data_IF_570299305404
#
_entry.id   IF_570299305404
#
_cell.length_a   1.000
_cell.length_b   1.000
_cell.length_c   1.000
_cell.angle_alpha   90.00
_cell.angle_beta   90.00
_cell.angle_gamma   90.00
#
_symmetry.space_group_name_H-M   'P 1'
#
loop_
_entity.id
_entity.type
_entity.pdbx_description
1 polymer ?
#
# COMPACT_ATOMS: atom_id res chain seq x y z
N UNK A 1 -6.70 17.85 5.65
CA UNK A 1 -7.13 16.48 5.39
C UNK A 1 -7.06 15.68 7.03
N UNK A 2 -8.37 15.17 7.34
CA UNK A 2 -8.34 14.62 8.81
C UNK A 2 -7.44 13.14 9.06
N UNK A 3 -6.90 13.39 10.06
CA UNK A 3 -5.84 11.69 10.12
C UNK A 3 -6.57 10.32 9.83
N UNK A 4 -8.08 10.70 9.89
CA UNK A 4 -8.98 9.38 9.78
C UNK A 4 -9.15 9.42 8.36
N UNK A 5 -9.12 10.38 7.97
CA UNK A 5 -9.16 9.99 6.18
C UNK A 5 -8.36 9.75 5.72
N UNK A 6 -7.10 10.01 6.24
CA UNK A 6 -5.75 9.62 5.89
C UNK A 6 -5.96 8.12 5.84
N UNK A 7 -5.82 7.58 6.69
CA UNK A 7 -5.53 6.29 7.17
C UNK A 7 -6.25 5.81 6.17
N UNK A 8 -7.38 5.94 6.19
CA UNK A 8 -8.72 4.99 4.97
C UNK A 8 -8.31 5.12 3.48
N UNK A 9 -7.67 6.33 3.62
CA UNK A 9 -6.93 6.55 2.00
C UNK A 9 -6.05 5.61 1.60
N UNK A 10 -4.97 5.70 3.31
CA UNK A 10 -4.06 3.80 2.97
C UNK A 10 -4.15 2.97 2.63
N UNK A 11 -5.18 2.65 3.75
CA UNK A 11 -5.85 1.32 3.30
C UNK A 11 -6.31 1.35 2.28
N UNK A 12 -6.94 1.54 1.53
CA UNK A 12 -8.50 2.14 0.50
C UNK A 12 -6.96 1.61 -0.61
N UNK A 13 -6.07 2.08 -0.89
CA UNK A 13 -5.05 2.19 -1.43
C UNK A 13 -3.86 0.94 -1.81
N UNK A 14 -3.68 0.58 -0.53
CA UNK A 14 -3.45 -0.96 0.30
C UNK A 14 -4.05 -1.80 -0.61
N UNK A 15 -5.42 -1.88 -0.51
CA UNK A 15 -6.08 -2.85 -1.41
C UNK A 15 -6.26 -3.00 -2.33
N UNK A 16 -6.87 -2.06 -3.14
CA UNK A 16 -6.55 -1.89 -4.49
C UNK A 16 -5.23 -2.19 -5.72
N UNK A 17 -4.35 -1.75 -4.80
CA UNK A 17 -3.15 -2.52 -5.21
C UNK A 17 -2.21 -3.60 -5.01
N UNK A 18 -2.80 -3.88 -3.74
CA UNK A 18 -2.40 -5.61 -3.27
C UNK A 18 -3.64 -6.42 -4.13
N UNK A 19 -4.85 -6.44 -4.57
CA UNK A 19 -5.60 -7.40 -5.10
C UNK A 19 -5.21 -7.20 -6.71
N UNK A 20 -4.81 -5.84 -7.43
CA UNK A 20 -3.85 -5.99 -8.89
C UNK A 20 -3.00 -6.91 -8.42
N UNK A 21 -1.98 -7.04 -7.78
CA UNK A 21 -1.11 -7.69 -7.66
C UNK A 21 -1.31 -9.19 -7.71
N UNK A 22 -1.72 -9.48 -6.66
CA UNK A 22 -2.39 -11.05 -5.91
C UNK A 22 -2.87 -11.36 -7.20
N UNK A 23 -4.02 -10.16 -7.96
CA UNK A 23 -4.62 -10.90 -9.39
C UNK A 23 -3.50 -11.54 -10.78
N UNK A 24 -2.45 -10.29 -10.48
CA UNK A 24 -1.16 -10.70 -11.66
C UNK A 24 -0.76 -11.97 -11.43
N UNK A 25 -0.22 -12.32 -9.98
CA UNK A 25 0.62 -13.42 -9.33
C UNK A 25 -0.70 -14.42 -9.92
N UNK A 26 -2.00 -14.60 -9.44
CA UNK A 26 -2.79 -15.65 -9.54
C UNK A 26 -2.49 -16.00 -11.21
N UNK A 27 -2.25 -15.03 -12.10
CA UNK A 27 -2.33 -14.78 -13.96
C UNK A 27 -1.18 -15.99 -14.04
N UNK A 28 -0.31 -15.84 -13.52
CA UNK A 28 0.50 -16.54 -13.52
C UNK A 28 0.89 -17.79 -13.03
N UNK A 29 -0.11 -19.00 -12.70
CA UNK A 29 -0.21 -20.13 -11.98
C UNK A 29 -0.13 -20.19 -10.60
N UNK A 30 0.77 -18.89 -9.82
CA UNK A 30 0.58 -19.43 -8.78
C UNK A 30 -0.24 -18.91 -7.83
N UNK A 31 -1.55 -20.02 -7.75
CA UNK A 31 -2.55 -20.04 -6.96
C UNK A 31 -2.80 -20.67 -5.91
N UNK A 32 -1.48 -20.32 -4.99
CA UNK A 32 -1.42 -20.48 -3.65
C UNK A 32 -1.70 -19.61 -2.76
N UNK A 33 -2.24 -19.75 -1.86
CA UNK A 33 -2.32 -17.98 -0.94
C UNK A 33 -1.00 -17.35 -0.40
N UNK A 34 0.21 -18.12 -0.51
CA UNK A 34 1.36 -18.00 -0.04
C UNK A 34 1.48 -16.57 -0.62
N UNK A 35 1.75 -16.40 -2.64
CA UNK A 35 2.56 -15.68 -2.78
C UNK A 35 1.74 -14.53 -3.29
N UNK A 36 0.23 -14.51 -2.94
CA UNK A 36 -0.70 -13.85 -2.66
C UNK A 36 -0.93 -12.65 -1.76
N UNK A 37 -0.61 -13.72 -0.76
CA UNK A 37 -0.12 -12.81 0.88
C UNK A 37 1.17 -11.80 0.78
N UNK A 38 2.02 -12.53 -0.12
CA UNK A 38 3.32 -11.83 0.00
C UNK A 38 3.15 -10.16 -0.70
N UNK A 39 2.28 -10.94 -1.87
CA UNK A 39 2.02 -9.64 -2.69
C UNK A 39 1.74 -8.34 -2.27
N UNK A 40 0.54 -8.76 -1.35
CA UNK A 40 -0.02 -8.00 -0.35
C UNK A 40 0.40 -7.25 0.48
N UNK A 41 1.38 -7.64 1.05
CA UNK A 41 2.44 -7.58 2.08
C UNK A 41 3.07 -6.25 1.55
N UNK A 42 3.95 -6.57 0.45
CA UNK A 42 4.67 -5.62 -0.44
C UNK A 42 3.72 -4.51 -1.11
N UNK A 43 2.88 -4.35 -1.54
CA UNK A 43 1.75 -3.50 -1.49
C UNK A 43 1.15 -2.65 -0.50
N UNK A 44 1.25 -2.86 1.09
CA UNK A 44 1.32 -2.55 1.81
C UNK A 44 2.70 -1.81 2.43
N UNK A 45 3.38 -2.44 2.25
CA UNK A 45 5.16 -1.91 2.56
C UNK A 45 5.35 -0.24 1.61
N UNK A 46 4.99 -1.07 0.03
CA UNK A 46 5.26 0.48 -0.83
C UNK A 46 3.96 1.57 -0.69
N UNK A 47 3.02 1.48 0.43
CA UNK A 47 1.77 2.43 0.34
C UNK A 47 2.27 3.52 1.12
N UNK A 48 2.21 2.50 2.33
CA UNK A 48 3.09 2.96 3.70
C UNK A 48 4.58 3.63 3.81
N UNK A 49 5.11 3.07 3.02
CA UNK A 49 6.72 4.07 3.04
C UNK A 49 6.18 4.97 2.02
N UNK A 50 5.81 5.17 0.83
CA UNK A 50 4.82 6.40 -0.11
C UNK A 50 4.86 7.36 0.80
N UNK A 51 3.76 7.19 1.53
CA UNK A 51 3.01 7.91 2.21
C UNK A 51 3.46 8.61 3.55
N UNK A 52 4.90 7.97 4.26
CA UNK A 52 5.74 8.59 5.05
C UNK A 52 7.23 9.28 4.48
N UNK A 53 7.37 8.77 3.44
CA UNK A 53 8.35 10.21 2.55
C UNK A 53 7.71 10.78 1.85
N UNK A 54 6.31 11.44 1.60
CA UNK A 54 5.65 12.01 1.22
C UNK A 54 5.21 13.36 2.26
N UNK A 55 5.12 11.97 3.35
CA UNK A 55 4.65 13.08 4.94
C UNK A 55 5.75 13.89 5.26
N UNK A 56 7.20 13.36 5.43
CA UNK A 56 8.52 14.42 5.55
C UNK A 56 8.72 15.22 4.75
N UNK A 57 8.29 15.32 3.43
CA UNK A 57 8.40 16.69 2.68
C UNK A 57 7.68 17.64 3.09
N UNK A 58 6.54 17.55 3.43
CA UNK A 58 5.68 18.38 4.05
C UNK A 58 5.97 19.15 5.69
N UNK A 59 7.10 18.39 5.99
CA UNK A 59 7.11 18.46 7.48
C UNK A 59 8.52 20.12 7.54
N UNK A 60 8.97 20.57 6.43
CA UNK A 60 9.90 21.46 6.29
C UNK A 60 9.79 22.91 6.25
N UNK A 61 8.74 23.35 7.20
CA UNK A 61 8.31 24.96 7.31
C UNK A 61 8.02 24.83 8.72
N UNK A 62 8.29 24.66 9.48
CA UNK A 62 7.98 25.49 10.98
C UNK A 62 9.01 25.88 11.82
N UNK A 63 8.90 27.32 11.28
CA UNK A 63 10.08 28.47 12.33
C UNK A 63 9.69 28.27 13.57
#
# INVERSE_FOLDING_TARGET
MDENLKITLIGFLTLVIGTILASIVASFGFTDIIPGLLSFLIAAIIVTAGFELGGRRHGGRRA
#
